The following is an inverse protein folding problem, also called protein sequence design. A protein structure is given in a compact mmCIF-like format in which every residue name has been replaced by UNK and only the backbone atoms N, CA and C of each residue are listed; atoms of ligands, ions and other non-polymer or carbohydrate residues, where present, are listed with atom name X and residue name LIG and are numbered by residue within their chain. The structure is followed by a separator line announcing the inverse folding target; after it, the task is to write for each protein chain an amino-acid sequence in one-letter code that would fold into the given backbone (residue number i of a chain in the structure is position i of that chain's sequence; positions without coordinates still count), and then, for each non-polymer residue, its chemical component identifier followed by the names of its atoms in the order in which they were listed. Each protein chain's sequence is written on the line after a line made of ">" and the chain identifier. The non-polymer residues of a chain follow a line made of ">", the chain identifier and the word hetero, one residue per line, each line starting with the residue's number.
data_IF_070285578103
#
_entry.id   IF_070285578103
#
_cell.length_a   1.000
_cell.length_b   1.000
_cell.length_c   1.000
_cell.angle_alpha   90.00
_cell.angle_beta   90.00
_cell.angle_gamma   90.00
#
_symmetry.space_group_name_H-M   'P 1'
#
loop_
_entity.id
_entity.type
_entity.pdbx_description
1 polymer ?
#
# COMPACT_ATOMS: atom_id res chain seq x y z
N UNK A 1 5.49 -16.52 18.29
CA UNK A 1 4.18 -17.35 17.91
C UNK A 1 5.22 -18.15 16.97
N UNK A 2 5.56 -19.50 16.43
CA UNK A 2 5.45 -20.01 15.65
C UNK A 2 4.97 -20.44 14.99
N UNK A 3 5.40 -20.07 13.46
CA UNK A 3 4.22 -20.42 12.51
C UNK A 3 3.84 -21.40 12.07
N UNK A 4 4.87 -22.63 12.04
CA UNK A 4 4.59 -23.93 11.82
C UNK A 4 3.05 -24.27 12.34
N UNK A 5 3.44 -24.29 14.34
CA UNK A 5 2.82 -24.38 15.35
C UNK A 5 1.22 -23.92 14.74
N UNK A 6 0.99 -22.41 14.08
CA UNK A 6 -0.19 -21.89 13.90
C UNK A 6 -0.59 -22.32 12.46
N UNK A 7 0.17 -22.76 12.09
CA UNK A 7 -0.30 -23.39 10.51
C UNK A 7 -1.20 -24.71 10.69
N UNK A 8 -0.46 -25.71 11.92
CA UNK A 8 -1.10 -27.13 12.00
C UNK A 8 -1.97 -26.73 12.63
N UNK A 9 -2.51 -25.78 13.93
CA UNK A 9 -3.49 -25.94 14.14
C UNK A 9 -4.72 -25.07 13.25
N UNK A 10 -4.63 -24.23 12.06
CA UNK A 10 -5.46 -22.94 11.91
C UNK A 10 -5.86 -24.31 10.80
N UNK A 11 -4.92 -25.33 9.98
CA UNK A 11 -5.26 -25.74 8.73
C UNK A 11 -5.76 -27.56 9.07
N UNK A 12 -4.89 -27.93 10.28
CA UNK A 12 -5.29 -29.11 10.84
C UNK A 12 -4.51 -30.28 10.00
N UNK A 13 -2.89 -29.62 9.47
CA UNK A 13 -2.35 -30.22 8.31
C UNK A 13 -1.26 -30.51 9.10
N UNK A 14 -0.74 -31.56 8.72
CA UNK A 14 0.86 -31.70 9.41
C UNK A 14 2.09 -32.41 8.46
N UNK A 15 1.19 -32.31 7.39
CA UNK A 15 2.26 -32.00 5.57
C UNK A 15 1.60 -31.52 4.72
N UNK A 16 2.65 -30.11 4.85
CA UNK A 16 3.05 -28.84 3.98
C UNK A 16 4.31 -28.59 3.65
N UNK A 17 4.08 -28.23 2.29
CA UNK A 17 5.74 -26.99 2.44
C UNK A 17 5.35 -25.59 2.80
N UNK A 18 6.15 -24.82 2.90
CA UNK A 18 6.57 -23.51 3.29
C UNK A 18 7.51 -22.58 3.16
N UNK A 19 7.41 -21.91 1.72
CA UNK A 19 8.92 -21.44 1.03
C UNK A 19 8.60 -20.12 1.28
N UNK A 20 9.40 -19.70 1.80
CA UNK A 20 9.69 -18.16 2.01
C UNK A 20 9.95 -17.13 0.86
N UNK A 21 9.25 -16.25 0.62
CA UNK A 21 9.48 -15.47 -0.89
C UNK A 21 9.72 -13.88 -0.21
N UNK A 22 11.03 -13.53 -1.51
CA UNK A 22 11.78 -12.84 -1.46
C UNK A 22 10.49 -11.20 -1.32
N UNK A 23 9.53 -11.47 -1.56
CA UNK A 23 8.48 -10.06 -1.92
C UNK A 23 7.95 -9.65 -0.86
N UNK A 24 7.78 -8.12 -0.47
CA UNK A 24 7.49 -7.83 0.23
C UNK A 24 8.47 -6.98 1.29
N UNK A 25 8.28 -5.59 1.30
CA UNK A 25 8.96 -4.86 2.52
C UNK A 25 8.57 -5.03 3.95
N UNK A 26 7.39 -4.42 4.19
CA UNK A 26 6.85 -4.36 5.47
C UNK A 26 6.58 -6.04 6.22
N UNK A 27 6.51 -7.19 5.49
CA UNK A 27 6.03 -7.95 5.69
C UNK A 27 6.65 -9.00 5.44
N UNK A 28 6.73 -10.81 6.05
CA UNK A 28 7.15 -11.70 5.45
C UNK A 28 6.05 -12.37 4.83
N UNK A 29 6.42 -12.67 3.80
CA UNK A 29 5.39 -13.91 3.04
C UNK A 29 5.86 -15.08 2.52
N UNK A 30 5.17 -16.00 2.79
CA UNK A 30 5.51 -17.27 2.71
C UNK A 30 4.48 -18.14 1.19
N UNK A 31 5.16 -18.31 0.14
CA UNK A 31 3.95 -19.57 -0.13
C UNK A 31 4.19 -20.95 0.26
N UNK A 32 2.90 -20.99 0.91
CA UNK A 32 2.00 -22.52 1.79
C UNK A 32 1.34 -23.38 0.60
N UNK A 33 1.72 -24.65 0.50
CA UNK A 33 1.10 -25.83 -0.15
C UNK A 33 0.67 -27.08 1.02
N UNK A 34 -0.65 -27.14 0.71
CA UNK A 34 -1.56 -28.07 1.68
C UNK A 34 -1.73 -28.77 0.60
N UNK A 35 -1.79 -30.15 0.34
CA UNK A 35 -2.75 -31.16 -0.59
C UNK A 35 -2.80 -30.63 -2.12
N UNK A 36 -1.51 -29.90 -2.69
CA UNK A 36 -1.86 -29.17 -3.70
C UNK A 36 -2.45 -27.85 -4.01
N UNK A 37 -2.88 -27.24 -3.25
CA UNK A 37 -3.53 -25.87 -2.77
C UNK A 37 -2.16 -25.06 -2.36
N UNK A 38 -2.28 -24.29 -3.42
CA UNK A 38 -1.42 -22.68 -2.74
C UNK A 38 -2.31 -21.67 -2.38
N UNK A 39 -1.22 -21.32 -1.49
CA UNK A 39 -1.49 -20.42 -0.63
C UNK A 39 -0.53 -19.15 -0.24
N UNK A 40 -0.97 -18.01 -0.27
CA UNK A 40 -0.28 -16.84 0.50
C UNK A 40 -0.47 -16.21 1.62
N UNK A 41 0.67 -16.93 2.61
CA UNK A 41 0.70 -16.16 3.75
C UNK A 41 1.63 -15.22 4.10
N UNK A 42 0.84 -13.75 3.95
CA UNK A 42 1.90 -12.75 4.74
C UNK A 42 1.51 -12.76 6.49
N UNK A 43 2.89 -12.66 7.00
CA UNK A 43 3.18 -12.55 8.68
C UNK A 43 3.99 -11.38 8.20
N UNK A 44 3.35 -10.52 9.87
CA UNK A 44 4.05 -9.35 10.23
C UNK A 44 5.14 -9.46 10.68
N UNK A 45 6.46 -8.49 10.31
CA UNK A 45 7.49 -8.47 10.86
C UNK A 45 7.82 -8.32 12.38
N UNK A 46 8.70 -8.07 13.08
CA UNK A 46 8.90 -7.14 14.15
C UNK A 46 8.80 -5.78 14.13
N UNK A 47 8.31 -5.54 15.59
CA UNK A 47 7.86 -4.15 15.41
C UNK A 47 6.65 -3.49 14.48
N UNK A 48 6.12 -4.37 13.71
CA UNK A 48 4.83 -3.81 13.15
C UNK A 48 4.11 -2.72 13.92
N UNK A 49 3.54 -2.64 14.90
CA UNK A 49 3.24 -1.85 15.88
C UNK A 49 3.57 -0.44 15.61
N UNK A 50 4.94 -0.54 15.83
CA UNK A 50 5.54 1.03 14.91
C UNK A 50 4.85 1.53 13.84
N UNK A 51 4.17 0.91 13.39
CA UNK A 51 4.10 1.28 12.24
C UNK A 51 2.36 2.14 12.28
N UNK A 52 2.08 1.98 13.38
CA UNK A 52 0.44 2.81 13.81
C UNK A 52 -0.08 2.07 13.10
N UNK A 53 -0.51 1.25 12.59
CA UNK A 53 -1.50 0.25 12.26
C UNK A 53 -2.74 -1.33 13.09
N UNK A 54 -3.42 -1.57 12.77
CA UNK A 54 -4.39 -1.82 13.79
C UNK A 54 -4.89 -3.00 12.97
N UNK A 55 -4.78 -4.49 13.38
CA UNK A 55 -5.32 -5.35 12.38
C UNK A 55 -6.86 -5.57 12.31
N UNK A 56 -7.46 -4.76 13.76
CA UNK A 56 -9.05 -4.68 13.34
C UNK A 56 -9.42 -3.77 12.23
N UNK A 57 -8.45 -2.86 12.08
CA UNK A 57 -9.20 -1.55 10.72
C UNK A 57 -8.77 -2.65 9.36
N UNK A 58 -7.75 -3.51 8.90
CA UNK A 58 -7.83 -4.19 7.71
C UNK A 58 -8.91 -5.33 7.89
N UNK A 59 -9.13 -6.00 8.87
CA UNK A 59 -10.38 -7.09 9.11
C UNK A 59 -11.79 -6.30 8.41
N UNK A 60 -11.85 -4.86 8.87
CA UNK A 60 -13.40 -4.17 8.79
C UNK A 60 -13.24 -3.95 6.86
N UNK A 61 -12.05 -3.65 6.41
CA UNK A 61 -11.85 -3.27 4.85
C UNK A 61 -12.19 -4.86 3.90
N UNK A 62 -11.08 -5.98 4.66
CA UNK A 62 -11.74 -7.20 3.92
C UNK A 62 -12.83 -7.59 3.06
N UNK A 63 -13.95 -7.42 4.25
CA UNK A 63 -15.04 -7.63 3.67
C UNK A 63 -15.57 -6.21 2.26
N UNK A 64 -15.12 -5.59 2.58
CA UNK A 64 -15.48 -4.78 1.77
C UNK A 64 -14.98 -4.48 -0.12
N UNK A 65 -13.78 -5.04 -0.02
CA UNK A 65 -13.06 -5.41 -0.78
C UNK A 65 -12.91 -6.43 -1.60
N UNK A 66 -13.76 -7.75 -0.97
CA UNK A 66 -13.68 -9.09 -1.44
C UNK A 66 -13.86 -9.26 -3.34
N UNK A 67 -14.26 -8.31 -3.58
CA UNK A 67 -14.47 -8.21 -4.97
C UNK A 67 -13.18 -7.17 -6.07
N UNK A 68 -12.45 -7.05 -5.25
CA UNK A 68 -10.82 -6.89 -5.86
C UNK A 68 -9.77 -7.17 -5.01
N UNK A 69 -9.97 -7.38 -3.86
CA UNK A 69 -8.30 -8.57 -3.55
C UNK A 69 -8.98 -9.98 -3.79
N UNK A 70 -7.53 -10.73 -4.00
CA UNK A 70 -7.85 -11.96 -3.95
C UNK A 70 -8.21 -12.64 -2.92
N UNK A 71 -8.85 -14.11 -3.37
CA UNK A 71 -9.68 -14.50 -2.16
C UNK A 71 -9.00 -14.70 -1.06
N UNK A 72 -9.86 -13.89 0.43
CA UNK A 72 -8.82 -14.31 1.67
C UNK A 72 -9.47 -15.72 2.69
N UNK A 73 -8.54 -16.02 2.60
CA UNK A 73 -9.36 -17.64 3.16
C UNK A 73 -9.10 -17.71 4.56
N UNK A 74 -8.11 -17.05 5.58
CA UNK A 74 -8.05 -16.46 7.04
C UNK A 74 -7.56 -15.40 7.20
N UNK A 75 -7.95 -14.25 7.69
CA UNK A 75 -7.34 -13.49 8.66
C UNK A 75 -7.24 -13.70 10.19
N UNK A 76 -6.22 -13.96 10.67
CA UNK A 76 -6.23 -13.81 12.25
C UNK A 76 -5.55 -12.28 12.55
N UNK A 77 -7.12 -11.67 13.37
CA UNK A 77 -6.40 -10.43 13.87
C UNK A 77 -5.85 -10.19 14.94
N UNK A 78 -5.65 -11.07 15.91
CA UNK A 78 -4.77 -11.10 16.78
C UNK A 78 -3.33 -11.06 16.28
N UNK A 79 -2.99 -11.80 15.32
CA UNK A 79 -1.39 -11.64 14.71
C UNK A 79 -0.95 -11.03 13.92
N UNK A 80 -1.84 -10.42 13.21
CA UNK A 80 -1.92 -10.06 11.92
C UNK A 80 -1.80 -10.58 10.55
N UNK A 81 -2.08 -12.03 10.54
CA UNK A 81 -1.64 -12.79 10.05
C UNK A 81 -2.95 -13.00 8.90
N UNK A 82 -2.20 -13.27 7.32
CA UNK A 82 -3.25 -13.03 6.33
C UNK A 82 -3.18 -14.24 5.30
N UNK A 83 -3.67 -15.00 5.33
CA UNK A 83 -3.72 -16.01 3.91
C UNK A 83 -5.05 -16.17 3.16
N UNK A 84 -4.56 -15.93 1.71
CA UNK A 84 -4.96 -15.70 0.51
C UNK A 84 -4.97 -17.38 -0.21
N UNK A 85 -5.57 -17.43 -1.42
CA UNK A 85 -5.51 -18.03 -2.47
C UNK A 85 -4.31 -17.33 -3.33
N UNK A 86 -3.15 -18.23 -3.80
CA UNK A 86 -2.34 -18.19 -4.28
C UNK A 86 -2.91 -17.87 -5.82
N UNK A 87 -2.82 -17.03 -6.48
CA UNK A 87 -2.86 -16.78 -7.88
C UNK A 87 -2.17 -16.91 -8.57
N UNK A 88 -1.98 -17.72 -9.40
CA UNK A 88 -1.01 -18.32 -10.69
C UNK A 88 -0.75 -17.16 -12.12
N UNK A 89 0.06 -17.32 -12.72
CA UNK A 89 -0.13 -16.72 -14.18
C UNK A 89 -0.62 -15.03 -13.94
N UNK A 90 0.23 -14.59 -12.71
CA UNK A 90 -0.09 -12.77 -12.88
C UNK A 90 1.18 -12.03 -12.68
N UNK A 91 0.50 -11.03 -13.61
CA UNK A 91 2.18 -9.83 -13.33
C UNK A 91 1.75 -8.71 -12.55
N UNK A 92 2.68 -8.02 -11.96
CA UNK A 92 2.78 -6.99 -11.16
C UNK A 92 2.50 -5.97 -12.40
N UNK A 93 2.39 -4.77 -11.27
CA UNK A 93 2.22 -3.39 -12.28
C UNK A 93 3.40 -3.05 -13.33
N UNK A 94 4.63 -3.07 -12.58
CA UNK A 94 5.97 -3.03 -13.50
C UNK A 94 6.38 -4.29 -14.49
N UNK A 95 6.08 -5.41 -14.24
CA UNK A 95 6.20 -6.64 -15.19
C UNK A 95 5.09 -6.66 -16.31
N UNK A 96 4.39 -5.93 -16.12
CA UNK A 96 2.98 -5.89 -16.78
C UNK A 96 3.23 -5.05 -18.27
N UNK A 97 3.58 -5.83 -19.61
CA UNK A 97 3.92 -4.51 -20.81
C UNK A 97 2.49 -4.43 -21.90
N UNK A 98 1.29 -4.90 -21.28
CA UNK A 98 -0.25 -4.50 -21.93
C UNK A 98 -0.14 -2.90 -21.55
N UNK A 99 -0.33 -1.92 -22.84
CA UNK A 99 -0.35 -0.80 -23.14
C UNK A 99 -1.47 -0.15 -22.52
N UNK A 100 -2.66 -0.56 -22.18
CA UNK A 100 -3.72 -0.43 -21.32
C UNK A 100 -3.61 -0.80 -19.97
N UNK A 101 -2.33 -0.77 -19.52
CA UNK A 101 -2.63 -1.07 -17.60
C UNK A 101 -2.13 0.49 -17.29
N UNK A 102 -2.56 1.04 -17.58
CA UNK A 102 -3.01 2.34 -16.53
C UNK A 102 -4.02 2.72 -16.61
N UNK A 103 -5.19 2.11 -17.60
CA UNK A 103 -6.24 2.41 -17.50
C UNK A 103 -7.01 0.91 -16.46
N UNK A 104 -6.28 -0.04 -16.71
CA UNK A 104 -6.69 -1.32 -15.98
C UNK A 104 -6.61 -0.44 -14.41
N UNK A 105 -5.13 -0.55 -14.35
CA UNK A 105 -4.93 0.38 -12.38
C UNK A 105 -5.97 1.40 -12.33
N UNK A 106 -6.24 2.53 -13.09
CA UNK A 106 -7.59 3.66 -12.76
C UNK A 106 -8.75 2.79 -12.30
N UNK A 107 -9.31 1.77 -13.12
CA UNK A 107 -10.86 1.05 -13.09
C UNK A 107 -10.15 0.49 -11.72
N UNK A 108 -9.30 -0.35 -10.89
CA UNK A 108 -9.22 -0.96 -9.66
C UNK A 108 -9.47 0.32 -8.98
N UNK A 109 -8.74 1.60 -8.68
CA UNK A 109 -8.87 2.53 -8.23
C UNK A 109 -10.26 3.19 -8.02
N UNK A 110 -10.71 3.24 -9.30
CA UNK A 110 -12.14 4.14 -9.19
C UNK A 110 -13.12 2.89 -8.66
N UNK A 111 -12.88 1.61 -8.59
CA UNK A 111 -13.80 0.25 -8.13
C UNK A 111 -13.42 0.64 -6.42
N UNK A 112 -12.04 0.58 -6.01
CA UNK A 112 -12.18 1.07 -4.45
C UNK A 112 -13.05 2.15 -4.26
N UNK A 113 -12.80 3.58 -4.41
CA UNK A 113 -13.22 4.51 -4.09
C UNK A 113 -14.49 4.83 -4.04
N UNK A 114 -15.05 4.05 -4.94
CA UNK A 114 -17.17 3.44 -5.13
C UNK A 114 -17.27 3.25 -3.57
N UNK A 115 -16.78 2.33 -3.27
CA UNK A 115 -16.86 1.94 -1.86
C UNK A 115 -17.57 2.76 -0.69
N UNK A 116 -18.37 2.39 0.68
CA UNK A 116 -18.31 2.96 1.51
C UNK A 116 -17.11 3.13 2.24
N UNK A 117 -16.71 4.39 2.59
CA UNK A 117 -15.57 4.69 3.46
C UNK A 117 -16.15 4.22 5.00
N UNK A 118 -14.71 3.53 5.16
CA UNK A 118 -15.09 3.47 6.95
C UNK A 118 -14.92 4.52 7.63
N UNK A 119 -15.38 4.31 9.29
CA UNK A 119 -15.28 5.21 9.75
C UNK A 119 -13.83 5.90 10.41
N UNK A 120 -12.68 5.23 10.45
CA UNK A 120 -11.13 5.55 10.46
C UNK A 120 -10.93 6.12 9.59
N UNK A 121 -9.75 7.05 9.53
CA UNK A 121 -8.64 7.75 8.98
C UNK A 121 -7.42 7.39 8.56
N UNK A 122 -7.44 7.64 7.51
CA UNK A 122 -5.61 7.70 7.59
C UNK A 122 -5.12 9.26 7.12
N UNK A 123 -4.83 9.57 8.58
CA UNK A 123 -3.98 10.91 8.97
C UNK A 123 -2.79 10.78 8.44
N UNK A 124 -2.65 11.79 7.07
CA UNK A 124 -0.81 11.39 7.01
C UNK A 124 -0.12 12.19 7.44
N UNK A 125 -1.09 13.67 8.15
CA UNK A 125 -0.24 14.45 8.59
C UNK A 125 -0.14 14.02 10.09
N UNK A 126 -0.97 13.20 11.08
CA UNK A 126 -0.59 12.83 11.86
C UNK A 126 0.61 11.97 12.43
N UNK A 127 0.78 10.41 10.87
CA UNK A 127 1.41 9.80 10.48
C UNK A 127 2.93 10.45 10.66
N UNK A 128 2.88 11.47 9.94
CA UNK A 128 4.61 12.46 10.00
C UNK A 128 4.61 12.56 11.26
N UNK A 129 4.02 12.83 12.19
CA UNK A 129 3.83 13.71 13.03
C UNK A 129 4.87 12.63 14.12
N UNK A 130 3.65 11.29 14.05
CA UNK A 130 3.80 10.04 14.95
C UNK A 130 5.37 9.26 14.64
N UNK A 131 5.80 9.38 13.23
CA UNK A 131 7.09 8.87 12.73
C UNK A 131 8.18 9.50 13.38
N UNK A 132 7.80 10.89 12.88
CA UNK A 132 9.03 11.83 13.56
C UNK A 132 9.23 11.58 15.29
N UNK A 133 8.27 11.18 15.54
CA UNK A 133 8.22 11.05 17.04
C UNK A 133 9.43 9.72 17.78
N UNK A 134 9.37 9.13 16.92
CA UNK A 134 10.20 7.61 17.01
C UNK A 134 11.13 8.02 16.49
N UNK A 135 11.97 8.98 15.60
CA UNK A 135 13.21 9.35 15.30
C UNK A 135 13.75 9.47 16.22
N UNK A 136 15.19 8.74 16.70
CA UNK A 136 16.61 9.83 17.18
C UNK A 136 17.01 10.39 16.78
N UNK A 137 17.87 9.52 15.48
CA UNK A 137 18.62 10.72 14.53
C UNK A 137 17.84 10.82 12.94
N UNK A 138 17.57 11.72 12.91
CA UNK A 138 16.94 12.31 11.49
C UNK A 138 17.92 12.34 10.62
N UNK A 139 17.87 11.29 9.24
CA UNK A 139 18.73 11.03 8.29
C UNK A 139 18.26 12.20 6.83
N UNK A 140 17.01 12.36 6.82
CA UNK A 140 16.27 12.95 6.08
C UNK A 140 16.01 14.39 6.59
N UNK A 141 15.70 15.43 5.13
CA UNK A 141 15.61 16.85 5.76
C UNK A 141 14.71 17.40 4.45
N UNK A 142 13.42 17.96 4.72
CA UNK A 142 12.31 18.38 3.47
C UNK A 142 11.72 19.75 4.03
N UNK A 143 13.00 20.52 3.67
CA UNK A 143 12.71 22.11 3.51
C UNK A 143 11.04 22.80 3.69
N UNK A 144 10.94 23.49 4.47
CA UNK A 144 9.83 24.22 4.52
C UNK A 144 8.22 22.96 4.61
N UNK A 145 9.03 21.83 5.02
CA UNK A 145 7.53 21.07 4.91
C UNK A 145 6.48 21.72 6.29
N UNK A 146 6.46 22.43 7.22
CA UNK A 146 5.70 23.21 8.31
C UNK A 146 4.63 23.36 7.69
N UNK A 147 5.43 24.85 6.85
CA UNK A 147 4.63 25.56 5.77
C UNK A 147 3.72 25.01 4.85
N UNK A 148 4.44 24.13 4.46
CA UNK A 148 3.59 23.68 3.05
C UNK A 148 2.20 22.47 3.78
N UNK A 149 2.90 21.35 4.44
CA UNK A 149 1.71 20.79 5.03
C UNK A 149 0.57 21.41 5.74
N UNK A 150 1.07 22.85 6.25
CA UNK A 150 0.00 23.67 6.90
C UNK A 150 -0.96 23.77 5.76
N UNK A 151 -0.74 24.54 4.81
CA UNK A 151 -1.47 24.56 3.36
C UNK A 151 -2.10 23.46 2.89
N UNK A 152 -1.48 22.54 2.63
CA UNK A 152 -2.24 21.53 1.96
C UNK A 152 -3.60 21.03 2.81
N UNK A 153 -3.45 21.17 4.38
CA UNK A 153 -4.20 20.33 4.97
C UNK A 153 -5.52 21.07 5.02
N UNK A 154 -5.42 22.34 4.18
CA UNK A 154 -6.58 23.28 4.63
C UNK A 154 -7.33 22.61 3.08
N UNK A 155 -6.69 21.89 2.36
CA UNK A 155 -7.17 21.73 1.28
C UNK A 155 -7.77 19.89 1.21
N UNK A 156 -7.47 19.17 2.35
CA UNK A 156 -7.66 18.17 2.81
C UNK A 156 -8.85 17.81 2.89
N UNK A 157 -9.04 16.51 1.90
CA UNK A 157 -10.95 16.10 2.30
C UNK A 157 -11.13 14.40 2.26
N UNK A 158 -11.02 13.86 3.65
CA UNK A 158 -10.80 12.44 3.55
C UNK A 158 -11.73 12.51 3.68
N UNK A 159 -12.87 11.48 2.39
CA UNK A 159 -14.07 11.43 2.58
C UNK A 159 -14.08 10.07 1.65
N UNK A 160 -13.18 9.17 1.26
CA UNK A 160 -13.08 8.28 0.05
C UNK A 160 -12.42 6.75 1.07
N UNK A 161 -12.98 5.93 0.75
CA UNK A 161 -11.96 4.20 1.27
C UNK A 161 -10.72 4.74 0.37
N UNK A 162 -9.74 4.82 0.71
CA UNK A 162 -8.42 4.48 -0.03
C UNK A 162 -7.22 3.59 0.47
N UNK A 163 -6.76 3.17 -0.37
CA UNK A 163 -6.05 2.14 -0.01
C UNK A 163 -4.74 2.40 0.49
N UNK A 164 -3.94 3.46 0.16
CA UNK A 164 -2.93 4.53 1.11
C UNK A 164 -1.54 4.01 0.58
N UNK A 165 -1.79 2.63 0.02
CA UNK A 165 0.37 2.14 -0.37
C UNK A 165 -0.33 1.72 -1.79
N UNK A 166 -0.43 2.44 -2.96
CA UNK A 166 -0.97 2.12 -4.04
C UNK A 166 0.51 1.60 -4.88
N UNK A 167 0.93 0.60 -4.24
CA UNK A 167 2.39 0.42 -5.01
C UNK A 167 2.43 -0.68 -6.18
N UNK A 168 3.14 -0.88 -7.10
CA UNK A 168 3.03 -1.49 -8.13
C UNK A 168 3.33 -2.67 -7.79
N UNK A 169 4.18 -3.48 -6.52
CA UNK A 169 4.08 -4.85 -6.09
C UNK A 169 2.27 -5.90 -5.50
N UNK A 170 1.52 -4.39 -5.32
CA UNK A 170 0.35 -4.35 -4.96
C UNK A 170 -0.82 -4.63 -5.97
N UNK A 171 -0.53 -4.46 -7.09
CA UNK A 171 -1.36 -4.50 -8.28
C UNK A 171 -1.34 -5.64 -9.11
N UNK A 172 -1.99 -6.42 -9.26
CA UNK A 172 -1.90 -7.84 -10.00
C UNK A 172 -3.08 -7.78 -11.37
N UNK A 173 -2.04 -8.16 -11.90
CA UNK A 173 -2.75 -8.04 -13.35
C UNK A 173 -3.02 -9.91 -14.04
N UNK A 174 -3.88 -10.23 -14.12
CA UNK A 174 -4.42 -11.76 -14.88
C UNK A 174 -4.82 -11.38 -16.23
N UNK A 175 -5.11 -12.74 -16.98
CA UNK A 175 -6.02 -12.69 -18.32
C UNK A 175 -7.42 -12.11 -18.04
N UNK A 176 -7.75 -12.92 -16.80
CA UNK A 176 -9.51 -13.15 -16.17
C UNK A 176 -9.40 -11.85 -15.30
N UNK A 177 -9.02 -11.27 -14.77
CA UNK A 177 -9.47 -10.61 -13.63
C UNK A 177 -7.92 -9.54 -12.76
N UNK A 178 -8.00 -8.64 -12.37
CA UNK A 178 -7.15 -7.52 -11.88
C UNK A 178 -7.18 -7.66 -10.50
N UNK A 179 -6.25 -7.65 -9.80
CA UNK A 179 -6.67 -7.79 -8.06
C UNK A 179 -5.53 -6.13 -7.79
N UNK A 180 -6.24 -5.77 -6.53
CA UNK A 180 -5.47 -5.06 -5.44
C UNK A 180 -5.37 -6.00 -4.13
N UNK A 181 -4.24 -5.82 -3.59
CA UNK A 181 -3.89 -6.82 -2.34
C UNK A 181 -3.33 -5.97 -1.31
N UNK A 182 -3.09 -6.48 -0.29
CA UNK A 182 -2.45 -6.21 1.04
C UNK A 182 -3.23 -4.57 1.34
N UNK A 183 -4.54 -4.61 2.08
CA UNK A 183 -5.04 -3.36 2.59
C UNK A 183 -4.90 -3.18 4.20
N UNK A 184 -3.58 -3.49 3.91
CA UNK A 184 -3.23 -3.23 6.13
C UNK A 184 -3.42 -1.22 6.22
N UNK A 185 -3.06 -0.54 4.91
CA UNK A 185 -2.96 1.03 5.24
C UNK A 185 -4.58 1.01 4.84
N UNK A 186 -5.46 0.51 4.45
CA UNK A 186 -6.77 0.96 3.94
C UNK A 186 -7.27 1.65 4.82
N UNK A 187 -8.08 2.91 4.68
CA UNK A 187 -8.76 3.61 5.52
C UNK A 187 -9.70 4.83 4.67
N UNK A 188 -10.23 5.50 5.25
CA UNK A 188 -10.70 6.62 4.75
C UNK A 188 -9.60 7.88 4.37
N UNK A 189 -9.39 8.16 3.40
CA UNK A 189 -8.71 9.45 3.12
C UNK A 189 -9.36 10.23 1.73
N UNK A 190 -8.09 11.22 1.04
CA UNK A 190 -8.35 11.94 0.14
C UNK A 190 -8.07 11.29 -1.02
N UNK A 191 -9.28 11.04 -1.75
CA UNK A 191 -8.70 10.15 -3.05
C UNK A 191 -7.00 10.44 -3.75
N UNK A 192 -6.94 11.83 -3.93
CA UNK A 192 -6.08 12.77 -4.11
C UNK A 192 -4.65 11.81 -4.15
N UNK A 193 -4.77 11.17 -2.49
CA UNK A 193 -3.59 10.40 -2.13
C UNK A 193 -3.19 9.11 -2.77
N UNK A 194 -4.16 8.39 -3.12
CA UNK A 194 -4.37 6.71 -3.83
C UNK A 194 -3.28 7.39 -5.14
N UNK A 195 -3.88 8.51 -6.00
CA UNK A 195 -2.98 8.71 -7.21
C UNK A 195 -2.41 9.30 -7.36
N UNK A 196 -1.64 10.11 -6.22
CA UNK A 196 -0.05 10.32 -5.97
C UNK A 196 0.56 9.62 -5.64
N UNK A 197 0.54 8.44 -4.46
CA UNK A 197 0.43 7.12 -4.51
C UNK A 197 1.19 5.75 -5.65
N UNK A 198 -0.12 6.02 -6.71
CA UNK A 198 0.40 5.28 -8.21
C UNK A 198 0.90 6.00 -8.92
N UNK A 199 1.41 7.58 -8.50
CA UNK A 199 2.38 8.06 -9.50
C UNK A 199 3.53 8.02 -9.14
N UNK A 200 3.74 8.63 -7.68
CA UNK A 200 5.22 8.89 -7.04
C UNK A 200 6.10 7.27 -6.70
N UNK A 201 4.95 6.33 -6.55
CA UNK A 201 6.00 5.03 -6.13
C UNK A 201 5.93 4.18 -7.07
N UNK A 202 5.17 4.09 -8.58
CA UNK A 202 5.69 3.67 -9.38
C UNK A 202 6.08 4.68 -10.78
N UNK A 203 6.91 5.45 -10.35
CA UNK A 203 7.87 6.35 -11.68
C UNK A 203 7.09 6.49 -12.40
N UNK A 204 5.94 7.44 -12.47
CA UNK A 204 4.52 7.82 -13.36
C UNK A 204 5.03 9.02 -13.75
N UNK A 205 6.19 9.16 -14.47
CA UNK A 205 6.38 10.52 -14.85
C UNK A 205 6.28 11.58 -16.24
N UNK A 206 5.84 9.96 -17.16
CA UNK A 206 5.42 10.80 -18.60
C UNK A 206 4.22 11.46 -18.35
N UNK A 207 3.94 12.51 -19.52
CA UNK A 207 2.52 12.98 -19.30
C UNK A 207 1.30 11.64 -19.90
N UNK A 208 1.48 11.37 -21.35
CA UNK A 208 1.11 10.39 -21.56
C UNK A 208 0.31 9.29 -20.97
N UNK A 209 1.30 9.01 -19.81
CA UNK A 209 0.98 7.79 -18.90
C UNK A 209 0.00 8.19 -17.89
N UNK A 210 0.04 9.42 -17.27
CA UNK A 210 -0.90 10.28 -16.68
C UNK A 210 -2.06 10.30 -16.90
N UNK A 211 -2.13 11.13 -18.73
CA UNK A 211 -3.35 11.11 -19.24
C UNK A 211 -3.74 10.08 -19.40
N UNK A 212 -3.55 8.83 -19.30
CA UNK A 212 -4.14 7.40 -19.73
C UNK A 212 -4.89 6.79 -18.47
N UNK A 213 -4.52 7.22 -17.31
CA UNK A 213 -4.87 6.76 -16.38
C UNK A 213 -5.87 8.00 -15.63
N UNK A 214 -5.65 9.77 -15.84
CA UNK A 214 -6.39 10.29 -15.72
C UNK A 214 -8.13 10.17 -16.60
N UNK A 215 -7.83 10.24 -17.91
CA UNK A 215 -8.72 9.38 -18.87
C UNK A 215 -9.88 8.27 -18.34
N UNK A 216 -9.01 7.17 -17.85
CA UNK A 216 -9.49 6.00 -17.07
C UNK A 216 -10.62 6.50 -15.75
N UNK A 217 -10.00 7.17 -15.08
CA UNK A 217 -10.31 7.11 -13.58
C UNK A 217 -11.45 8.11 -13.42
N UNK A 218 -11.23 9.03 -14.39
CA UNK A 218 -12.14 10.30 -14.35
C UNK A 218 -13.37 10.30 -15.31
N UNK A 219 -13.09 9.48 -16.22
CA UNK A 219 -14.12 9.08 -17.28
C UNK A 219 -14.04 9.90 -18.50
N UNK A 220 -13.18 10.77 -18.85
CA UNK A 220 -12.58 11.77 -19.47
C UNK A 220 -13.18 13.09 -18.97
N UNK A 221 -14.18 13.13 -18.33
CA UNK A 221 -13.87 14.92 -17.52
C UNK A 221 -13.19 15.07 -16.58
N UNK A 222 -12.09 15.30 -16.87
CA UNK A 222 -10.28 15.91 -15.70
C UNK A 222 -10.86 16.99 -15.50
N UNK A 223 -10.56 17.63 -14.56
CA UNK A 223 -10.31 18.75 -14.25
C UNK A 223 -9.15 19.39 -14.27
N UNK A 224 -8.82 20.59 -14.93
CA UNK A 224 -7.15 20.78 -15.86
C UNK A 224 -6.60 21.46 -14.12
N UNK A 225 -7.21 20.98 -13.07
CA UNK A 225 -5.96 21.51 -12.01
C UNK A 225 -5.51 20.38 -11.05
N UNK A 226 -5.89 18.91 -11.62
CA UNK A 226 -6.18 17.85 -11.40
C UNK A 226 -4.44 17.52 -11.16
N UNK A 227 -3.57 17.18 -12.05
CA UNK A 227 -2.32 17.58 -11.78
C UNK A 227 -1.42 18.07 -10.65
N UNK A 228 -1.68 19.32 -10.78
CA UNK A 228 -1.20 20.28 -9.54
C UNK A 228 -1.57 19.87 -7.97
N UNK A 229 -2.39 19.17 -8.15
CA UNK A 229 -3.10 19.15 -6.62
C UNK A 229 -3.02 17.95 -6.30
N UNK A 230 -3.02 16.51 -7.37
CA UNK A 230 -1.90 15.35 -6.81
C UNK A 230 -0.40 15.64 -7.08
N UNK A 231 0.36 16.53 -7.59
CA UNK A 231 1.55 16.81 -7.12
C UNK A 231 1.85 17.20 -5.84
N UNK A 232 1.17 17.98 -5.65
CA UNK A 232 0.90 18.32 -3.93
C UNK A 232 0.56 17.46 -2.53
N UNK A 233 0.40 16.03 -3.16
CA UNK A 233 0.04 15.16 -2.73
C UNK A 233 1.23 14.02 -2.82
N UNK A 234 1.55 14.09 -3.53
CA UNK A 234 2.79 13.33 -4.26
C UNK A 234 4.46 14.07 -3.28
N UNK A 235 4.43 15.65 -3.23
CA UNK A 235 5.38 15.72 -2.31
C UNK A 235 4.93 15.87 -0.74
N UNK A 236 3.96 15.36 -0.29
CA UNK A 236 3.55 15.15 0.94
C UNK A 236 3.86 13.69 1.32
N UNK A 237 3.58 12.60 0.47
CA UNK A 237 4.22 11.39 0.70
C UNK A 237 5.75 10.94 0.86
N UNK A 238 6.43 11.97 -0.33
CA UNK A 238 7.65 12.12 0.06
C UNK A 238 8.28 12.53 1.35
N UNK A 239 7.62 13.18 2.05
CA UNK A 239 7.64 13.81 3.51
C UNK A 239 7.14 12.44 4.31
N UNK A 240 6.45 11.80 4.46
CA UNK A 240 5.69 10.62 5.00
C UNK A 240 6.40 10.02 5.21
N UNK A 241 6.45 8.92 4.14
CA UNK A 241 7.28 8.02 3.20
C UNK A 241 9.13 7.90 3.84
N UNK A 242 9.58 9.36 3.63
CA UNK A 242 10.97 9.88 4.17
C UNK A 242 10.82 9.29 5.55
N UNK A 243 10.12 9.96 6.83
CA UNK A 243 10.04 9.73 7.74
C UNK A 243 9.86 8.33 8.53
N UNK A 244 8.89 7.35 7.81
CA UNK A 244 8.99 6.38 8.15
C UNK A 244 9.90 5.03 7.72
N UNK A 245 10.32 5.86 6.71
CA UNK A 245 11.98 4.72 6.02
C UNK A 245 12.89 5.33 7.07
N UNK A 246 13.06 6.04 7.57
CA UNK A 246 13.90 6.63 8.81
C UNK A 246 13.85 6.14 9.92
N UNK A 247 12.48 6.23 10.21
CA UNK A 247 12.02 5.19 11.87
C UNK A 247 12.49 3.63 11.43
N UNK A 248 12.17 3.18 10.54
CA UNK A 248 12.52 1.34 10.29
C UNK A 248 13.99 1.37 10.01
N UNK A 249 14.91 2.51 9.54
CA UNK A 249 16.27 2.23 8.97
C UNK A 249 16.81 2.17 10.91
N UNK A 250 16.42 2.89 11.84
CA UNK A 250 17.04 2.86 13.09
C UNK A 250 16.61 1.77 14.10
N UNK A 251 15.33 1.15 13.69
CA UNK A 251 14.51 0.22 14.39
C UNK A 251 15.12 -1.32 14.24
N UNK A 252 15.32 -1.29 12.48
CA UNK A 252 15.81 -2.73 12.18
C UNK A 252 17.07 -2.93 11.33
N UNK A 253 17.96 -1.61 11.37
CA UNK A 253 18.71 -1.53 10.38
C UNK A 253 18.85 -1.79 8.86
N UNK A 254 17.71 -2.77 8.03
CA UNK A 254 17.86 -2.61 6.99
C UNK A 254 18.49 -1.64 5.88
N UNK A 255 18.98 -1.66 5.01
CA UNK A 255 19.84 -0.93 4.00
C UNK A 255 18.36 -0.30 3.42
N UNK A 256 17.53 -1.33 2.78
CA UNK A 256 16.14 -1.04 1.96
C UNK A 256 15.57 0.29 2.64
N UNK A 257 15.53 0.66 3.99
CA UNK A 257 14.79 1.73 4.57
C UNK A 257 15.76 2.94 4.22
N UNK A 258 17.41 3.07 4.51
CA UNK A 258 18.03 3.60 4.44
C UNK A 258 18.09 4.54 2.40
N UNK A 259 17.53 3.59 1.89
CA UNK A 259 17.55 3.87 0.45
C UNK A 259 16.49 4.25 0.09
N UNK A 260 15.34 4.19 0.25
CA UNK A 260 13.98 4.72 0.33
C UNK A 260 13.81 6.26 0.93
N UNK A 261 14.35 6.41 2.62
CA UNK A 261 14.17 7.87 2.81
C UNK A 261 15.41 8.52 2.26
N UNK A 262 16.42 8.09 1.28
CA UNK A 262 17.51 8.98 1.32
C UNK A 262 16.85 9.77 -0.57
N UNK A 263 15.82 8.28 -1.18
CA UNK A 263 15.03 8.70 -2.20
C UNK A 263 13.87 9.70 -2.39
N UNK A 264 12.91 9.14 -1.33
CA UNK A 264 12.19 10.03 -0.56
C UNK A 264 12.90 11.65 -0.78
N UNK A 265 13.71 12.01 0.04
CA UNK A 265 14.71 13.54 0.32
C UNK A 265 14.60 14.09 -1.54
N UNK A 266 15.12 13.14 -2.25
CA UNK A 266 15.91 13.63 -3.05
C UNK A 266 14.71 14.21 -4.20
N UNK A 267 13.75 13.49 -3.99
CA UNK A 267 12.51 13.55 -5.33
C UNK A 267 11.55 15.15 -4.20
N UNK A 268 11.70 15.41 -3.11
CA UNK A 268 11.12 16.03 -2.67
C UNK A 268 11.68 17.36 -3.23
N UNK A 269 10.91 18.17 -3.91
CA UNK A 269 11.42 19.51 -4.55
C UNK A 269 10.65 20.52 -4.23
#
# INVERSE_FOLDING_TARGET
>A
MNLNTWIEEKFNATNYTLEKTDKGISNHNYLLTINDNKYMVRVPKKNHESLGLQHEHEKEILPLVSDLDVPVILFDEKSGIKVTTYIEDVETFDECKDKDKFARCANLMKSLHTKKAPLFIFNPFGKIEFYKSQIKECIVSFPNEENFLEALKKEYKPNTLCHNDFVQGNILYSDTKDYLIDYEYAAKNDYRFDIASFSSENNIHYIDQRDQFYQAYFDGDIDPMIDVQVQAFERMEDILWGYWANMLYEQRGEQIYFDIAKDKEKHYR
#
